data_IF_168581858984
#
_entry.id   IF_168581858984
#
_cell.length_a   1.000
_cell.length_b   1.000
_cell.length_c   1.000
_cell.angle_alpha   90.00
_cell.angle_beta   90.00
_cell.angle_gamma   90.00
#
_symmetry.space_group_name_H-M   'P 1'
#
loop_
_entity.id
_entity.type
_entity.pdbx_description
1 polymer ?
#
# COMPACT_ATOMS: atom_id res chain seq x y z
N UNK A 1 7.51 -6.90 -11.75
CA UNK A 1 7.26 -5.64 -10.93
C UNK A 1 7.83 -6.22 -9.72
N UNK A 2 8.64 -5.17 -9.11
CA UNK A 2 9.43 -5.46 -8.00
C UNK A 2 8.99 -4.22 -7.08
N UNK A 3 9.18 -4.25 -5.37
CA UNK A 3 9.17 -3.15 -4.68
C UNK A 3 9.44 -1.55 -4.91
N UNK A 4 10.42 -1.86 -5.17
CA UNK A 4 10.93 -0.43 -5.64
C UNK A 4 10.75 0.42 -7.08
N UNK A 5 9.81 -0.67 -8.09
CA UNK A 5 8.93 -0.28 -8.68
C UNK A 5 7.56 0.28 -8.75
N UNK A 6 7.12 -0.19 -7.91
CA UNK A 6 5.99 0.19 -7.08
C UNK A 6 6.01 1.59 -6.16
N UNK A 7 6.59 1.66 -5.40
CA UNK A 7 6.95 2.75 -4.57
C UNK A 7 7.54 3.90 -5.56
N UNK A 8 7.78 3.69 -6.88
CA UNK A 8 8.39 4.61 -8.07
C UNK A 8 7.09 5.29 -8.97
N UNK A 9 5.78 3.77 -8.51
CA UNK A 9 4.97 4.74 -9.32
C UNK A 9 4.09 5.99 -9.32
N UNK A 10 4.14 6.65 -10.21
CA UNK A 10 3.14 7.67 -10.04
C UNK A 10 1.72 7.91 -10.19
N UNK A 11 1.06 8.56 -10.13
CA UNK A 11 -0.25 8.86 -9.44
C UNK A 11 -1.48 7.66 -10.84
N UNK A 12 -1.28 8.06 -12.03
CA UNK A 12 -2.19 7.41 -12.77
C UNK A 12 -1.95 6.15 -13.23
N UNK A 13 -0.93 5.37 -13.18
CA UNK A 13 0.11 3.78 -13.25
C UNK A 13 -0.68 2.86 -11.96
N UNK A 14 -0.14 3.82 -10.56
CA UNK A 14 -0.64 3.84 -9.72
C UNK A 14 -2.08 3.34 -9.67
N UNK A 15 -3.37 4.10 -9.89
CA UNK A 15 -4.42 4.15 -9.94
C UNK A 15 -5.00 2.88 -10.83
N UNK A 16 -4.42 2.70 -11.72
CA UNK A 16 -4.92 1.71 -12.67
C UNK A 16 -4.45 0.23 -11.92
N UNK A 17 -2.97 0.30 -11.33
CA UNK A 17 -2.92 -1.04 -11.20
C UNK A 17 -3.08 -1.58 -9.81
N UNK A 18 -3.80 -0.65 -8.85
CA UNK A 18 -5.12 -0.55 -7.71
C UNK A 18 -6.01 -1.19 -7.94
N UNK A 19 -6.62 -0.19 -9.23
CA UNK A 19 -8.12 -0.68 -9.64
C UNK A 19 -7.78 -2.16 -10.23
N UNK A 20 -6.95 -2.41 -11.07
CA UNK A 20 -6.82 -3.93 -11.62
C UNK A 20 -6.80 -4.74 -10.39
N UNK A 21 -6.11 -4.77 -9.58
CA UNK A 21 -5.63 -5.76 -8.60
C UNK A 21 -6.33 -6.24 -7.58
N UNK A 22 -6.91 -5.06 -6.99
CA UNK A 22 -8.22 -4.94 -5.48
C UNK A 22 -9.79 -5.07 -5.97
N UNK A 23 -10.21 -4.23 -6.90
CA UNK A 23 -11.56 -4.20 -7.59
C UNK A 23 -11.84 -2.55 -7.35
N UNK A 24 -11.13 -1.69 -6.70
CA UNK A 24 -11.40 -0.62 -6.12
C UNK A 24 -11.31 0.26 -6.82
N UNK A 25 -11.94 1.20 -6.87
CA UNK A 25 -11.69 2.67 -7.97
C UNK A 25 -11.58 3.65 -7.29
N UNK A 26 -10.30 4.02 -7.23
CA UNK A 26 -10.00 5.41 -6.82
C UNK A 26 -10.11 6.54 -7.53
N UNK A 27 -10.39 7.70 -7.47
CA UNK A 27 -10.45 8.83 -8.24
C UNK A 27 -9.05 9.61 -8.22
N UNK A 28 -8.35 9.68 -7.39
CA UNK A 28 -7.14 10.40 -6.76
C UNK A 28 -6.39 9.91 -5.80
N UNK A 29 -5.62 10.59 -5.59
CA UNK A 29 -4.52 10.28 -3.94
C UNK A 29 -4.87 11.25 -2.97
N UNK A 30 -5.49 12.40 -3.33
CA UNK A 30 -6.04 13.24 -2.11
C UNK A 30 -6.82 12.44 -0.82
N UNK A 31 -6.16 12.96 0.38
CA UNK A 31 -6.45 12.31 1.56
C UNK A 31 -7.67 12.46 1.92
N UNK A 32 -8.15 13.85 1.50
CA UNK A 32 -9.63 14.61 2.15
C UNK A 32 -10.95 13.82 1.29
N UNK A 33 -10.31 13.64 0.10
CA UNK A 33 -11.31 12.93 -0.97
C UNK A 33 -11.12 11.42 -1.23
N UNK A 34 -10.07 10.91 -0.90
CA UNK A 34 -10.12 9.08 -1.34
C UNK A 34 -10.09 8.24 -0.10
N UNK A 35 -9.74 9.04 0.81
CA UNK A 35 -9.42 7.48 2.03
C UNK A 35 -9.66 6.63 2.40
N UNK A 36 -11.44 6.96 2.22
CA UNK A 36 -12.11 6.03 2.55
C UNK A 36 -12.18 4.69 1.53
N UNK A 37 -11.88 5.26 0.41
CA UNK A 37 -11.77 4.25 -1.20
C UNK A 37 -10.61 3.33 -0.48
N UNK A 38 -9.44 4.12 -0.17
CA UNK A 38 -7.88 3.48 0.24
C UNK A 38 -8.27 2.29 1.20
N UNK A 39 -8.99 3.25 2.37
CA UNK A 39 -8.64 2.08 3.92
C UNK A 39 -9.46 1.11 3.43
N UNK A 40 -11.02 0.46 2.40
CA UNK A 40 -11.52 -0.96 1.74
C UNK A 40 -10.43 -1.56 0.93
N UNK A 41 -9.08 -1.54 0.56
CA UNK A 41 -8.00 -2.02 -0.11
C UNK A 41 -7.09 -2.69 1.20
N UNK A 42 -7.28 -1.69 2.11
CA UNK A 42 -5.99 -2.30 3.40
C UNK A 42 -7.34 -3.73 4.19
N UNK A 43 -8.23 -3.04 3.58
CA UNK A 43 -9.36 -4.08 4.41
C UNK A 43 -9.40 -5.52 3.62
N UNK A 44 -9.72 -5.61 2.55
CA UNK A 44 -8.93 -6.85 1.96
C UNK A 44 -7.84 -7.44 2.22
N UNK A 45 -6.67 -6.39 2.16
CA UNK A 45 -5.18 -7.45 2.94
C UNK A 45 -5.25 -8.22 4.30
N UNK A 46 -6.49 -7.40 5.20
CA UNK A 46 -6.53 -7.82 6.38
C UNK A 46 -7.32 -8.85 6.69
N UNK A 47 -8.79 -8.76 5.92
CA UNK A 47 -8.99 -10.40 5.51
C UNK A 47 -8.13 -11.53 5.20
N UNK A 48 -7.11 -11.09 4.38
CA UNK A 48 -6.13 -11.95 4.09
C UNK A 48 -5.03 -12.15 4.78
N UNK A 49 -5.18 -11.26 6.20
CA UNK A 49 -4.31 -12.00 7.52
C UNK A 49 -2.91 -10.79 7.76
N UNK A 50 -3.26 -9.74 6.40
CA UNK A 50 -2.01 -9.02 7.10
C UNK A 50 -2.56 -7.75 8.10
N UNK A 51 -1.71 -7.11 8.56
CA UNK A 51 -1.93 -5.73 9.78
C UNK A 51 -1.00 -4.94 9.14
N UNK A 52 -1.58 -3.50 9.58
CA UNK A 52 -1.31 -2.45 9.56
C UNK A 52 -0.73 -1.28 9.97
N UNK A 53 0.24 -0.30 10.75
CA UNK A 53 0.09 0.17 11.00
C UNK A 53 0.90 1.83 10.27
N UNK A 54 0.37 2.90 11.11
CA UNK A 54 0.20 4.56 10.29
C UNK A 54 0.56 5.35 11.11
N UNK A 55 1.45 5.96 10.65
CA UNK A 55 1.54 7.66 11.31
C UNK A 55 1.89 8.51 10.74
N UNK A 56 1.07 9.72 11.03
CA UNK A 56 0.63 10.83 10.82
C UNK A 56 1.67 11.44 11.69
N UNK A 57 2.42 12.35 11.30
CA UNK A 57 3.34 13.58 11.63
C UNK A 57 3.40 14.84 10.92
N UNK A 58 3.83 16.06 11.34
CA UNK A 58 3.24 17.03 10.61
C UNK A 58 3.43 17.28 9.23
N UNK A 59 4.63 16.69 9.11
CA UNK A 59 5.21 16.90 7.80
C UNK A 59 5.19 15.39 7.30
N UNK A 60 5.12 14.05 7.82
CA UNK A 60 5.60 12.84 7.34
C UNK A 60 4.46 12.24 7.31
N UNK A 61 4.43 11.29 6.15
CA UNK A 61 3.39 10.20 5.94
C UNK A 61 3.80 8.68 6.11
N UNK A 62 3.77 7.79 6.96
CA UNK A 62 3.94 6.63 6.99
C UNK A 62 3.06 5.79 7.39
N UNK A 63 3.29 4.25 6.36
CA UNK A 63 2.51 3.24 6.56
C UNK A 63 3.23 1.80 6.36
N UNK A 64 3.26 1.02 7.50
CA UNK A 64 3.98 -0.09 7.10
C UNK A 64 2.62 -1.45 7.42
N UNK A 65 3.20 -2.62 6.51
CA UNK A 65 2.44 -3.52 6.50
C UNK A 65 3.27 -4.66 7.54
N UNK A 66 2.55 -5.69 8.31
CA UNK A 66 3.18 -7.11 8.28
C UNK A 66 2.27 -8.41 8.66
N UNK A 67 2.57 -9.63 8.77
CA UNK A 67 1.82 -10.57 8.64
C UNK A 67 2.65 -11.54 9.03
N UNK A 68 2.13 -12.72 10.15
CA UNK A 68 2.99 -13.50 10.72
C UNK A 68 3.16 -14.62 10.26
N UNK A 69 2.61 -15.21 8.98
CA UNK A 69 2.70 -16.63 8.20
C UNK A 69 4.24 -17.69 8.59
N UNK A 70 5.43 -16.67 8.30
CA UNK A 70 6.50 -17.42 8.51
C UNK A 70 7.74 -16.74 9.25
N UNK A 71 6.91 -16.05 10.66
CA UNK A 71 7.98 -15.58 11.28
C UNK A 71 7.09 -13.49 11.22
N UNK A 72 8.17 -12.94 12.32
CA UNK A 72 7.75 -11.34 12.14
C UNK A 72 8.33 -11.05 11.28
N UNK A 73 7.87 -10.59 9.83
CA UNK A 73 8.04 -9.78 8.78
C UNK A 73 6.87 -8.48 8.69
N UNK A 74 7.53 -7.64 8.92
CA UNK A 74 7.38 -6.36 8.23
C UNK A 74 7.67 -5.95 6.46
N UNK A 75 6.76 -5.14 5.95
CA UNK A 75 7.02 -4.91 4.47
C UNK A 75 8.62 -4.39 4.62
N UNK A 76 8.55 -2.94 5.39
CA UNK A 76 9.56 -2.61 4.89
C UNK A 76 10.78 -1.61 6.23
N UNK A 77 9.88 -2.07 7.88
CA UNK A 77 11.08 -2.24 8.93
C UNK A 77 11.91 -3.01 8.59
N UNK A 78 11.79 -4.27 8.32
CA UNK A 78 12.61 -5.53 8.07
C UNK A 78 13.60 -4.79 7.36
N UNK A 79 13.87 -3.81 6.43
CA UNK A 79 15.11 -3.63 5.42
C UNK A 79 15.72 -2.39 6.25
N UNK A 80 15.73 -1.75 7.16
CA UNK A 80 16.12 -0.70 8.13
C UNK A 80 15.87 0.53 7.19
N UNK A 81 14.50 0.59 6.30
CA UNK A 81 14.14 2.14 6.05
C UNK A 81 12.41 1.85 5.82
N UNK A 82 12.01 3.23 6.17
CA UNK A 82 10.33 3.54 5.95
C UNK A 82 10.34 4.44 5.15
N UNK A 83 9.48 4.20 3.57
CA UNK A 83 8.96 5.05 2.64
C UNK A 83 8.25 6.04 3.34
N UNK A 84 8.44 7.34 2.84
CA UNK A 84 7.29 8.56 3.19
C UNK A 84 6.24 8.55 2.00
N UNK A 85 5.19 9.01 1.91
CA UNK A 85 4.24 9.73 1.35
C UNK A 85 4.14 10.86 1.34
N UNK A 86 3.50 11.25 0.16
CA UNK A 86 2.59 12.52 0.03
C UNK A 86 1.90 12.85 0.38
N UNK A 87 0.84 11.12 0.30
CA UNK A 87 -0.51 11.12 0.93
C UNK A 87 -0.48 9.76 1.66
N UNK A 88 -1.70 9.83 2.63
CA UNK A 88 -1.87 8.63 3.31
C UNK A 88 -2.42 7.32 2.20
N UNK A 89 -3.60 8.31 1.23
CA UNK A 89 -3.71 7.28 0.29
C UNK A 89 -2.92 6.63 -0.58
N UNK A 90 -1.75 7.67 -1.39
CA UNK A 90 -0.25 6.85 -1.83
C UNK A 90 0.10 6.36 -1.05
N UNK A 91 0.18 6.16 0.18
CA UNK A 91 0.63 5.36 1.34
C UNK A 91 0.32 3.86 0.95
N UNK A 92 -1.06 4.11 1.43
CA UNK A 92 -1.71 2.55 1.52
C UNK A 92 -2.25 1.94 -0.02
N UNK A 93 -1.98 2.74 -1.16
CA UNK A 93 -1.98 1.98 -2.66
C UNK A 93 -0.23 1.23 -2.67
N UNK A 94 0.09 2.07 -2.27
CA UNK A 94 1.78 1.56 -2.48
C UNK A 94 1.95 0.35 -1.53
N UNK A 95 1.89 0.66 -0.67
CA UNK A 95 2.31 -0.43 1.10
C UNK A 95 1.44 -1.86 0.34
N UNK A 96 -0.52 -1.70 0.08
CA UNK A 96 -0.83 -3.11 -0.67
C UNK A 96 -0.33 -3.73 -1.72
N UNK A 97 0.28 -2.69 -2.50
CA UNK A 97 0.54 -3.93 -3.76
C UNK A 97 1.80 -4.25 -3.43
N UNK A 98 2.85 -3.62 -2.47
CA UNK A 98 4.17 -4.46 -1.87
C UNK A 98 3.53 -5.37 -1.15
N UNK A 99 2.13 -5.14 -0.02
CA UNK A 99 2.09 -6.89 0.35
C UNK A 99 1.30 -7.78 -0.27
N UNK A 100 0.41 -7.48 -1.59
CA UNK A 100 0.00 -8.24 -2.54
C UNK A 100 1.52 -9.31 -3.60
N UNK A 101 2.38 -8.35 -3.48
CA UNK A 101 3.50 -8.91 -4.50
C UNK A 101 4.30 -9.75 -3.59
N UNK A 102 4.09 -9.43 -2.26
CA UNK A 102 5.01 -10.68 -1.70
C UNK A 102 4.29 -11.98 -1.34
N UNK A 103 2.92 -12.24 -1.71
CA UNK A 103 2.38 -12.87 -0.96
C UNK A 103 1.55 -13.78 -2.35
N UNK A 104 1.09 -13.49 -3.51
CA UNK A 104 0.26 -13.18 -4.55
C UNK A 104 0.90 -13.02 -5.71
N UNK A 105 1.85 -12.07 -5.86
CA UNK A 105 1.87 -11.20 -6.92
C UNK A 105 1.16 -10.47 -7.40
N UNK A 106 1.68 -9.53 -8.75
CA UNK A 106 0.65 -8.17 -9.23
C UNK A 106 0.70 -8.10 -10.40
N UNK A 107 -1.09 -8.07 -10.73
CA UNK A 107 -1.47 -8.05 -12.19
C UNK A 107 -0.87 -6.87 -12.83
N UNK A 108 -0.58 -6.64 -14.30
CA UNK A 108 0.04 -5.75 -14.91
C UNK A 108 -0.62 -5.29 -16.24
N UNK A 109 -1.32 -6.17 -16.42
CA UNK A 109 -1.95 -6.43 -17.94
C UNK A 109 -3.27 -5.81 -17.87
#
# INVERSE_FOLDING_TARGET
MDRDTILALEEAPLLDIVGKNFNVKLGGLRDEEYLTQAWRIMEILVEKGWSFDMRLERNLKRIDGYKFDNGPGTIFAQHGSWPYFDTMCEGICKTCLVALLLTEGVKTD
#
